data_IF_197908144981
#
_entry.id   IF_197908144981
#
_cell.length_a   1.000
_cell.length_b   1.000
_cell.length_c   1.000
_cell.angle_alpha   90.00
_cell.angle_beta   90.00
_cell.angle_gamma   90.00
#
_symmetry.space_group_name_H-M   'P 1'
#
loop_
_entity.id
_entity.type
_entity.pdbx_description
1 polymer ?
#
# COMPACT_ATOMS: atom_id res chain seq x y z
N UNK A 1 1.71 -8.57 -14.91
CA UNK A 1 3.21 -8.43 -14.14
C UNK A 1 2.54 -7.23 -12.85
N UNK A 2 2.94 -7.58 -12.04
CA UNK A 2 2.48 -6.82 -10.87
C UNK A 2 2.44 -5.43 -10.88
N UNK A 3 1.31 -4.47 -10.39
CA UNK A 3 1.21 -3.06 -9.81
C UNK A 3 1.33 -2.74 -8.75
N UNK A 4 0.66 -3.38 -7.82
CA UNK A 4 1.10 -3.42 -6.57
C UNK A 4 2.44 -3.29 -5.95
N UNK A 5 2.96 -2.75 -5.13
CA UNK A 5 4.02 -2.41 -3.97
C UNK A 5 3.62 -2.18 -3.20
N UNK A 6 3.30 -2.93 -1.91
CA UNK A 6 2.64 -1.95 -0.24
C UNK A 6 4.20 -2.09 -0.07
N UNK A 7 4.54 -1.00 0.79
CA UNK A 7 5.17 -0.69 1.00
C UNK A 7 5.11 0.00 2.69
N UNK A 8 5.71 0.02 3.57
CA UNK A 8 5.83 0.94 4.36
C UNK A 8 6.44 2.26 4.33
N UNK A 9 5.68 3.89 4.20
CA UNK A 9 5.96 4.90 3.95
C UNK A 9 6.31 5.78 5.29
N UNK A 10 7.53 6.60 5.01
CA UNK A 10 8.62 6.45 6.30
C UNK A 10 8.44 8.55 5.97
N UNK A 11 8.65 8.81 7.28
CA UNK A 11 8.46 9.89 7.32
C UNK A 11 10.33 10.47 7.58
N UNK A 12 11.32 10.88 7.48
CA UNK A 12 11.04 12.25 6.37
C UNK A 12 11.47 11.46 5.37
N UNK A 13 11.18 10.64 4.64
CA UNK A 13 11.74 10.17 3.48
C UNK A 13 10.66 10.96 2.22
N UNK A 14 11.06 11.81 1.60
CA UNK A 14 10.50 12.38 0.40
C UNK A 14 10.50 11.31 -1.02
N UNK A 15 11.29 9.85 -0.81
CA UNK A 15 11.88 9.51 -2.35
C UNK A 15 11.35 8.25 -2.37
N UNK A 16 11.46 7.60 -1.30
CA UNK A 16 11.67 6.11 -1.33
C UNK A 16 10.43 5.49 -0.75
N UNK A 17 9.69 6.00 0.09
CA UNK A 17 8.97 5.55 1.06
C UNK A 17 9.60 4.40 2.49
N UNK A 18 10.01 3.50 2.14
CA UNK A 18 10.37 3.01 3.61
C UNK A 18 12.26 3.32 3.42
N UNK A 19 12.08 3.57 4.98
CA UNK A 19 13.54 3.87 5.74
C UNK A 19 13.87 2.63 6.82
N UNK A 20 15.26 2.51 7.43
CA UNK A 20 15.58 1.12 8.43
C UNK A 20 14.91 1.70 9.42
N UNK A 21 14.57 1.18 9.87
CA UNK A 21 14.53 1.61 11.58
C UNK A 21 15.46 2.22 12.41
N UNK A 22 14.91 3.62 13.03
CA UNK A 22 13.55 3.56 13.43
C UNK A 22 13.15 4.41 12.98
N UNK A 23 12.89 4.64 12.28
CA UNK A 23 11.96 5.73 11.52
C UNK A 23 10.47 5.33 11.61
N UNK A 24 9.83 6.68 11.82
CA UNK A 24 8.34 6.31 12.21
C UNK A 24 7.48 5.77 10.96
N UNK A 25 6.69 5.33 10.45
CA UNK A 25 5.86 4.72 9.95
C UNK A 25 4.49 5.52 9.62
N UNK A 26 4.26 5.91 8.48
CA UNK A 26 3.02 6.75 8.51
C UNK A 26 1.61 6.18 7.79
N UNK A 27 1.78 4.49 6.95
CA UNK A 27 1.14 3.63 6.62
C UNK A 27 1.71 2.95 5.65
N UNK A 28 0.92 2.14 4.52
CA UNK A 28 1.62 1.63 3.94
C UNK A 28 0.85 2.25 2.11
N UNK A 29 1.42 2.54 1.78
CA UNK A 29 0.95 3.05 0.32
C UNK A 29 0.67 2.09 -0.99
N UNK A 30 0.19 1.91 -1.79
CA UNK A 30 -0.31 0.84 -2.83
C UNK A 30 0.66 0.51 -4.07
N UNK A 31 1.30 1.92 -4.14
CA UNK A 31 2.31 1.99 -5.41
C UNK A 31 3.37 2.73 -5.09
N UNK A 32 5.25 1.82 -5.30
CA UNK A 32 6.46 2.66 -5.55
C UNK A 32 7.05 2.29 -6.20
N UNK A 33 7.76 3.13 -6.99
CA UNK A 33 9.24 2.46 -7.60
C UNK A 33 9.78 1.67 -7.13
N UNK A 34 9.79 1.28 -8.13
CA UNK A 34 10.59 -0.40 -7.49
C UNK A 34 11.97 -0.38 -8.18
N UNK A 35 13.10 -1.29 -7.80
CA UNK A 35 14.52 -1.67 -7.92
C UNK A 35 15.59 -0.20 -8.31
N UNK A 36 15.31 1.00 -8.12
CA UNK A 36 15.86 1.95 -8.59
C UNK A 36 16.42 2.82 -7.19
N UNK A 37 15.85 2.42 -6.24
CA UNK A 37 15.93 3.95 -4.89
C UNK A 37 15.88 4.79 -5.48
N UNK A 38 15.14 4.84 -6.87
CA UNK A 38 14.92 6.33 -7.49
C UNK A 38 14.37 7.57 -7.09
N UNK A 39 13.88 8.42 -7.59
CA UNK A 39 13.11 10.00 -7.43
C UNK A 39 11.95 10.07 -7.00
N UNK A 40 11.35 11.07 -6.20
CA UNK A 40 10.13 10.87 -5.46
C UNK A 40 8.62 10.62 -6.66
N UNK A 41 8.12 9.44 -6.94
CA UNK A 41 6.57 9.10 -7.72
C UNK A 41 6.62 8.22 -7.01
N UNK A 42 5.24 7.92 -7.22
CA UNK A 42 3.75 6.93 -7.00
C UNK A 42 4.09 7.58 -5.43
N UNK A 43 3.33 6.36 -4.25
CA UNK A 43 3.28 6.61 -3.22
C UNK A 43 1.45 6.53 -3.22
N UNK A 44 0.79 6.01 -3.73
CA UNK A 44 -0.66 6.70 -3.96
C UNK A 44 -1.38 5.51 -2.94
N UNK A 45 -2.39 5.73 -2.14
CA UNK A 45 -3.09 4.85 -1.49
C UNK A 45 -2.70 4.94 -0.31
N UNK A 46 -2.85 5.53 0.69
CA UNK A 46 -1.84 5.04 2.28
C UNK A 46 -3.09 4.58 2.90
N UNK A 47 -2.97 3.07 3.50
CA UNK A 47 -3.48 2.62 4.36
C UNK A 47 -2.75 2.81 5.74
N UNK A 48 -3.22 2.96 6.84
CA UNK A 48 -2.85 3.30 8.55
C UNK A 48 -3.43 2.80 9.67
N UNK A 49 -3.12 1.69 10.06
CA UNK A 49 -3.90 0.96 11.27
C UNK A 49 -3.80 1.91 11.96
N UNK A 50 -5.17 2.31 13.04
CA UNK A 50 -4.36 3.17 14.33
C UNK A 50 -5.83 2.38 15.22
N UNK A 51 -5.21 2.74 16.46
CA UNK A 51 -6.05 2.43 18.07
C UNK A 51 -6.38 3.32 19.07
N UNK A 52 -5.42 4.80 19.11
CA UNK A 52 -6.03 5.81 19.91
C UNK A 52 -7.31 6.60 19.71
N UNK A 53 -8.13 6.23 18.66
CA UNK A 53 -9.51 6.65 19.06
C UNK A 53 -9.75 8.26 18.23
N UNK A 54 -8.43 8.41 18.08
CA UNK A 54 -8.66 10.15 17.73
C UNK A 54 -8.98 10.27 15.92
N UNK A 55 -10.12 11.54 15.69
CA UNK A 55 -10.14 11.56 14.53
C UNK A 55 -9.28 12.92 14.22
N UNK A 56 -8.53 12.06 13.55
CA UNK A 56 -7.32 13.00 12.95
C UNK A 56 -7.33 12.42 11.70
N UNK A 57 -6.58 13.40 10.43
CA UNK A 57 -6.17 12.78 9.18
C UNK A 57 -4.67 11.83 9.19
N UNK A 58 -3.54 12.82 10.01
CA UNK A 58 -2.80 11.84 9.86
C UNK A 58 -2.20 11.09 11.00
N UNK A 59 -2.14 9.72 11.09
CA UNK A 59 -1.45 8.70 12.03
C UNK A 59 -0.21 8.13 11.48
N UNK A 60 0.19 7.68 12.65
CA UNK A 60 1.45 7.10 12.21
C UNK A 60 2.15 6.79 13.77
N UNK A 61 2.85 5.42 13.90
CA UNK A 61 3.80 4.57 14.50
C UNK A 61 5.41 4.52 14.50
N UNK A 62 6.13 3.81 15.49
CA UNK A 62 7.40 3.23 15.07
C UNK A 62 6.97 1.96 14.88
N UNK A 63 7.81 1.30 13.98
CA UNK A 63 8.31 0.00 14.22
C UNK A 63 8.89 -0.81 15.54
N UNK A 64 8.21 -1.58 16.28
CA UNK A 64 9.04 -2.87 16.97
C UNK A 64 9.88 -3.44 16.28
N UNK A 65 9.38 -4.13 15.17
CA UNK A 65 9.77 -4.96 14.66
C UNK A 65 9.75 -5.11 13.55
N UNK A 66 10.57 -5.75 12.44
CA UNK A 66 10.58 -5.99 10.99
C UNK A 66 10.85 -7.07 10.54
N UNK A 67 10.11 -7.73 9.69
CA UNK A 67 10.34 -9.10 8.63
C UNK A 67 9.99 -8.69 7.74
N UNK A 68 10.67 -8.86 6.65
CA UNK A 68 10.71 -8.85 5.67
C UNK A 68 11.08 -10.25 4.66
N UNK A 69 10.25 -10.92 3.93
CA UNK A 69 10.37 -11.92 3.43
C UNK A 69 9.75 -11.74 1.96
N UNK A 70 10.41 -12.83 0.92
CA UNK A 70 9.82 -13.37 -0.52
C UNK A 70 7.76 -13.15 -0.74
N UNK A 71 7.86 -12.03 -1.06
CA UNK A 71 5.96 -12.07 -0.74
C UNK A 71 5.13 -11.68 0.44
N UNK A 72 6.44 -11.14 1.61
CA UNK A 72 5.55 -11.39 2.78
C UNK A 72 6.43 -9.95 3.36
N UNK A 73 5.33 -9.14 4.04
CA UNK A 73 6.02 -8.53 5.42
C UNK A 73 4.99 -8.39 6.50
N UNK A 74 5.54 -8.35 7.90
CA UNK A 74 5.41 -8.24 9.15
C UNK A 74 6.08 -7.29 9.77
N UNK A 75 5.46 -6.69 10.56
CA UNK A 75 5.49 -5.59 11.67
C UNK A 75 4.38 -5.22 13.01
N UNK A 76 4.99 -5.19 14.15
CA UNK A 76 4.17 -4.70 15.23
C UNK A 76 4.77 -3.26 15.32
N UNK A 77 3.66 -2.38 15.94
CA UNK A 77 3.93 -1.30 15.66
C UNK A 77 4.06 -0.71 17.38
N UNK A 78 4.70 0.11 17.92
CA UNK A 78 5.21 0.67 19.49
C UNK A 78 4.33 0.88 20.58
N UNK A 79 3.68 1.65 19.66
CA UNK A 79 2.76 2.74 20.04
C UNK A 79 1.40 2.02 20.80
N UNK A 80 0.94 1.92 19.37
CA UNK A 80 -0.83 1.56 19.09
C UNK A 80 -0.95 0.04 19.56
N UNK A 81 0.50 -1.29 19.38
CA UNK A 81 0.69 -2.81 19.63
C UNK A 81 0.01 -3.16 18.50
N UNK A 82 -0.80 -2.58 17.54
CA UNK A 82 -0.95 -3.03 15.77
C UNK A 82 -0.08 -3.71 15.28
N UNK A 83 0.03 -5.15 15.27
CA UNK A 83 0.94 -6.09 14.01
C UNK A 83 -0.02 -6.16 12.74
N UNK A 84 0.81 -5.66 11.76
CA UNK A 84 0.62 -5.50 10.64
C UNK A 84 1.47 -6.31 9.93
N UNK A 85 0.35 -7.53 9.06
CA UNK A 85 1.17 -8.24 8.06
C UNK A 85 0.38 -8.47 6.26
N UNK A 86 1.46 -8.42 5.45
CA UNK A 86 1.41 -7.65 4.16
C UNK A 86 1.48 -8.67 3.36
N UNK A 87 0.49 -9.25 2.45
CA UNK A 87 1.14 -9.92 1.09
C UNK A 87 0.20 -9.69 -0.37
N UNK A 88 0.72 -9.97 -1.25
CA UNK A 88 0.24 -9.56 -2.67
C UNK A 88 -0.02 -10.12 -3.36
N UNK A 89 -0.98 -9.96 -4.22
CA UNK A 89 -1.36 -10.40 -5.99
C UNK A 89 -0.64 -9.48 -6.94
N UNK A 90 -0.91 -9.49 -8.35
CA UNK A 90 -0.67 -8.83 -9.03
C UNK A 90 -1.09 -7.05 -8.90
N UNK A 91 -1.96 -7.19 -9.17
CA UNK A 91 -3.01 -5.90 -8.87
C UNK A 91 -3.82 -5.61 -7.57
N UNK A 92 -3.84 -6.63 -6.44
CA UNK A 92 -4.31 -6.28 -5.27
C UNK A 92 -3.23 -6.64 -3.85
N UNK A 93 -3.06 -5.81 -2.86
CA UNK A 93 -2.62 -5.91 -1.72
C UNK A 93 -3.91 -6.68 -0.74
N UNK A 94 -2.97 -7.16 0.28
CA UNK A 94 -3.92 -7.98 0.91
C UNK A 94 -3.56 -8.59 2.36
N UNK A 95 -3.87 -7.12 3.48
CA UNK A 95 -3.86 -7.19 4.56
C UNK A 95 -4.13 -7.87 5.70
N UNK A 96 -3.38 -8.16 6.90
CA UNK A 96 -3.82 -8.61 8.13
C UNK A 96 -3.71 -7.51 9.22
N UNK A 97 -4.52 -7.07 10.15
CA UNK A 97 -3.97 -5.93 11.24
C UNK A 97 -4.82 -6.80 12.35
N UNK A 98 -3.84 -6.75 13.54
CA UNK A 98 -4.27 -7.56 14.83
C UNK A 98 -3.84 -6.73 15.98
N UNK A 99 -5.15 -6.03 16.13
CA UNK A 99 -5.35 -5.42 17.27
C UNK A 99 -4.99 -5.69 18.18
N UNK A 100 -4.79 -5.03 19.80
CA UNK A 100 -4.48 -5.44 21.29
C UNK A 100 -6.03 -5.29 21.49
N UNK A 101 -6.44 -5.88 22.42
CA UNK A 101 -7.86 -6.22 23.44
C UNK A 101 -7.96 -4.93 23.73
N UNK A 102 -7.78 -3.86 24.39
CA UNK A 102 -8.03 -2.81 24.95
C UNK A 102 -8.16 -1.76 23.81
N UNK A 103 -7.28 -1.89 22.56
CA UNK A 103 -7.29 -0.48 21.60
C UNK A 103 -8.80 -0.41 20.82
N UNK A 104 -9.09 0.51 20.26
CA UNK A 104 -9.91 0.81 19.18
C UNK A 104 -9.59 -0.11 18.29
N UNK A 105 -10.18 -0.36 17.15
CA UNK A 105 -10.30 -0.91 15.73
C UNK A 105 -10.55 -0.30 14.79
N UNK A 106 -9.16 0.56 14.20
CA UNK A 106 -9.34 1.48 13.24
C UNK A 106 -8.54 1.18 11.96
N UNK A 107 -9.15 2.10 10.56
CA UNK A 107 -8.47 2.16 9.88
C UNK A 107 -8.80 3.72 9.42
N UNK A 108 -7.57 4.10 8.72
CA UNK A 108 -7.28 5.30 7.65
C UNK A 108 -7.21 5.00 6.58
N UNK A 109 -7.45 5.50 5.34
CA UNK A 109 -7.63 5.05 3.74
C UNK A 109 -7.56 6.77 3.70
N UNK A 110 -5.95 7.26 2.89
CA UNK A 110 -5.68 8.20 2.34
C UNK A 110 -5.84 7.99 0.66
N UNK A 111 -7.00 8.75 0.34
CA UNK A 111 -6.73 8.59 -1.52
C UNK A 111 -5.85 9.93 -1.61
N UNK A 112 -5.72 10.89 -1.04
CA UNK A 112 -4.85 11.85 -1.23
C UNK A 112 -3.32 11.65 -1.39
N UNK A 113 -2.82 10.96 -0.46
CA UNK A 113 -1.58 10.56 0.07
C UNK A 113 -0.52 9.98 -1.27
N UNK A 114 0.53 10.94 -1.69
CA UNK A 114 1.23 10.49 -2.05
C UNK A 114 2.92 11.05 -1.78
N UNK A 115 4.13 10.12 -2.49
CA UNK A 115 4.98 10.76 -1.97
C UNK A 115 6.44 11.98 -3.00
N UNK A 116 6.85 12.36 -2.21
CA UNK A 116 7.84 13.66 -3.44
C UNK A 116 6.89 14.64 -3.52
N UNK A 117 6.07 15.08 -2.56
CA UNK A 117 5.46 16.45 -2.47
C UNK A 117 6.54 17.64 -2.21
N UNK A 118 7.40 17.66 -1.55
CA UNK A 118 8.38 18.21 -1.04
C UNK A 118 9.96 17.28 -1.49
N UNK A 119 10.58 17.44 -2.40
CA UNK A 119 11.85 16.38 -2.36
C UNK A 119 12.76 17.26 -1.96
N UNK A 120 13.72 16.45 -1.66
CA UNK A 120 15.19 17.62 -1.09
C UNK A 120 16.05 15.96 -2.27
N UNK A 121 16.96 16.49 -2.62
CA UNK A 121 17.42 18.02 -2.94
C UNK A 121 16.61 18.98 -3.73
N UNK A 122 16.08 18.12 -4.75
CA UNK A 122 15.66 19.03 -6.20
C UNK A 122 14.24 19.44 -6.42
N UNK A 123 13.71 20.56 -6.19
CA UNK A 123 11.90 21.09 -5.99
C UNK A 123 11.57 20.61 -7.51
N UNK A 124 12.44 20.59 -8.56
CA UNK A 124 11.85 20.43 -10.12
C UNK A 124 11.50 19.10 -10.22
N UNK A 125 11.63 17.84 -9.06
CA UNK A 125 11.52 16.67 -9.48
C UNK A 125 10.11 16.44 -8.56
N UNK A 126 9.52 17.39 -7.84
CA UNK A 126 7.64 17.30 -6.74
C UNK A 126 7.20 17.07 -7.40
N UNK A 127 6.45 15.97 -6.91
CA UNK A 127 5.47 15.68 -7.13
C UNK A 127 4.10 16.73 -7.18
N UNK A 128 2.92 17.02 -7.62
CA UNK A 128 1.87 17.60 -7.14
C UNK A 128 0.90 17.01 -7.09
N UNK A 129 -0.25 17.73 -6.27
CA UNK A 129 -1.49 17.43 -6.40
C UNK A 129 -1.97 17.63 -7.26
N UNK A 130 -3.32 17.07 -7.97
CA UNK A 130 -4.58 17.20 -8.86
C UNK A 130 -5.39 16.79 -8.15
N UNK A 131 -6.06 16.41 -7.69
CA UNK A 131 -7.42 15.70 -7.22
C UNK A 131 -7.26 14.27 -6.74
N UNK A 132 -8.15 14.08 -6.02
CA UNK A 132 -8.28 12.95 -4.87
C UNK A 132 -9.81 12.62 -5.01
N UNK A 133 -10.12 11.47 -4.99
CA UNK A 133 -11.75 11.22 -4.43
C UNK A 133 -11.93 9.95 -3.38
N UNK A 134 -12.77 9.69 -2.40
CA UNK A 134 -13.17 8.87 -1.80
C UNK A 134 -14.41 8.58 -1.80
N UNK A 135 -15.42 7.14 -1.66
CA UNK A 135 -16.13 6.73 -1.56
C UNK A 135 -16.35 5.68 -0.68
N UNK A 136 -17.48 5.97 0.42
CA UNK A 136 -17.83 4.58 0.74
C UNK A 136 -19.20 4.32 0.65
N UNK A 137 -19.21 2.97 0.08
CA UNK A 137 -20.02 2.26 -0.56
C UNK A 137 -20.68 1.26 0.22
N UNK A 138 -20.25 0.54 1.23
CA UNK A 138 -21.50 -0.10 1.95
C UNK A 138 -20.27 -0.29 3.49
N UNK A 139 -20.61 -0.82 4.19
CA UNK A 139 -19.62 -1.18 5.79
C UNK A 139 -18.74 -2.34 5.22
N UNK A 140 -18.89 -2.46 4.19
CA UNK A 140 -17.22 -3.25 3.58
C UNK A 140 -16.62 -2.38 2.83
N UNK A 141 -16.50 -1.51 2.07
CA UNK A 141 -16.20 -1.07 1.01
C UNK A 141 -15.97 0.18 0.54
N UNK A 142 -14.77 0.80 0.33
CA UNK A 142 -14.52 2.23 0.07
C UNK A 142 -14.33 2.11 -1.30
N UNK A 143 -14.12 2.85 -1.82
CA UNK A 143 -13.50 3.55 -3.34
C UNK A 143 -12.84 4.68 -3.38
N UNK A 144 -11.72 4.83 -4.53
CA UNK A 144 -11.91 6.37 -4.96
C UNK A 144 -10.85 6.14 -5.65
N UNK A 145 -9.94 7.74 -5.82
CA UNK A 145 -8.45 7.82 -6.61
C UNK A 145 -7.72 8.72 -6.36
N UNK A 146 -6.68 8.56 -6.65
CA UNK A 146 -5.59 9.88 -6.70
C UNK A 146 -5.27 10.15 -8.13
N UNK A 147 -4.97 11.43 -8.51
CA UNK A 147 -4.77 11.75 -9.07
C UNK A 147 -3.40 12.98 -9.37
N UNK A 148 -2.40 12.49 -9.59
CA UNK A 148 -0.94 13.57 -9.31
C UNK A 148 -0.17 13.83 -10.64
N UNK A 149 0.86 14.86 -10.92
CA UNK A 149 1.22 15.12 -11.79
C UNK A 149 2.89 15.43 -11.61
N UNK A 150 3.72 15.24 -12.82
CA UNK A 150 5.26 15.62 -11.94
C UNK A 150 5.86 14.42 -11.40
N UNK A 151 6.66 15.08 -10.92
CA UNK A 151 7.66 13.95 -9.52
C UNK A 151 8.68 13.88 -10.95
N UNK A 152 9.51 12.81 -10.63
CA UNK A 152 10.75 12.18 -11.25
C UNK A 152 9.99 12.23 -13.20
N UNK A 153 11.18 13.02 -13.87
CA UNK A 153 10.97 13.26 -15.30
C UNK A 153 9.95 14.24 -15.61
N UNK A 154 9.13 15.18 -14.63
CA UNK A 154 8.32 16.40 -15.29
C UNK A 154 7.10 15.37 -15.49
N UNK A 155 6.81 14.16 -14.98
CA UNK A 155 5.64 13.29 -15.93
C UNK A 155 3.99 13.97 -15.99
N UNK A 156 3.22 13.68 -17.16
CA UNK A 156 1.83 13.96 -16.96
C UNK A 156 1.02 13.60 -15.96
N UNK A 157 -0.01 14.45 -15.82
CA UNK A 157 -0.59 13.67 -14.50
C UNK A 157 -1.41 12.13 -14.86
N UNK A 158 -0.96 11.47 -13.73
CA UNK A 158 -1.54 10.22 -13.97
C UNK A 158 -2.59 9.99 -12.71
N UNK A 159 -3.38 9.03 -12.94
CA UNK A 159 -4.67 8.29 -11.57
C UNK A 159 -3.92 7.24 -11.42
N UNK A 160 -4.55 6.93 -10.06
CA UNK A 160 -4.35 5.57 -9.31
C UNK A 160 -5.81 5.25 -8.69
N UNK A 161 -6.38 4.80 -9.49
CA UNK A 161 -7.88 4.17 -8.61
C UNK A 161 -7.47 3.01 -7.75
N UNK A 162 -8.47 3.06 -6.76
CA UNK A 162 -8.44 1.86 -5.94
C UNK A 162 -9.96 1.75 -5.50
N UNK A 163 -10.03 0.43 -4.62
CA UNK A 163 -11.18 -0.42 -4.14
C UNK A 163 -10.64 -1.14 -2.92
N UNK A 164 -11.05 -0.68 -1.89
CA UNK A 164 -10.51 -1.57 -0.86
C UNK A 164 -12.15 -2.01 0.19
N UNK A 165 -11.91 -3.20 0.24
CA UNK A 165 -12.42 -4.26 1.09
C UNK A 165 -12.25 -5.05 2.38
N UNK A 166 -12.87 -4.93 3.36
CA UNK A 166 -12.73 -5.66 4.38
C UNK A 166 -13.51 -6.74 4.49
N UNK A 167 -13.15 -7.64 5.81
CA UNK A 167 -13.37 -9.21 5.99
C UNK A 167 -14.97 -8.89 7.15
N UNK A 168 -14.33 -7.44 7.55
CA UNK A 168 -15.39 -7.23 8.94
C UNK A 168 -16.70 -5.69 8.52
N UNK A 169 -17.33 -5.69 9.02
CA UNK A 169 -18.31 -4.34 8.83
C UNK A 169 -17.53 -3.59 9.63
N UNK A 170 -17.39 -2.55 9.16
CA UNK A 170 -17.13 -1.16 9.61
C UNK A 170 -18.38 -0.38 10.42
N UNK A 171 -18.33 -0.28 12.05
CA UNK A 171 -19.87 0.40 12.41
C UNK A 171 -19.58 1.57 12.44
N UNK A 172 -18.62 2.52 11.99
CA UNK A 172 -18.47 3.95 11.52
C UNK A 172 -17.62 4.10 10.90
N UNK A 173 -18.44 5.34 10.05
CA UNK A 173 -16.90 5.62 8.72
C UNK A 173 -17.25 7.25 8.99
N UNK A 174 -16.20 7.99 8.55
CA UNK A 174 -16.04 9.18 8.39
C UNK A 174 -14.87 9.55 7.06
N UNK A 175 -15.51 10.81 6.61
CA UNK A 175 -14.58 11.02 5.33
C UNK A 175 -14.29 12.22 5.70
N UNK A 176 -12.85 12.58 5.04
CA UNK A 176 -12.23 14.04 5.39
C UNK A 176 -12.22 14.95 4.01
N UNK A 177 -11.71 16.16 3.91
CA UNK A 177 -11.46 16.86 2.92
C UNK A 177 -10.66 17.99 3.47
N UNK A 178 -9.34 17.67 2.92
CA UNK A 178 -8.27 18.82 4.08
C UNK A 178 -8.23 18.26 5.46
N UNK A 179 -8.59 18.93 6.81
CA UNK A 179 -8.84 18.77 7.49
C UNK A 179 -9.67 18.88 8.46
N UNK A 180 -11.00 18.77 7.25
CA UNK A 180 -12.28 18.45 7.50
C UNK A 180 -12.52 17.18 8.10
N UNK A 181 -13.01 16.26 9.03
CA UNK A 181 -13.84 14.97 9.18
C UNK A 181 -15.34 15.38 9.08
N UNK A 182 -16.15 14.70 8.16
CA UNK A 182 -17.59 14.94 8.32
C UNK A 182 -18.11 13.24 8.30
N UNK A 183 -19.21 12.88 9.00
CA UNK A 183 -20.22 11.91 8.13
C UNK A 183 -20.26 11.64 6.82
N UNK A 184 -20.08 12.29 6.26
CA UNK A 184 -20.18 12.92 4.55
C UNK A 184 -19.88 11.18 3.89
N UNK A 185 -21.02 10.81 2.97
CA UNK A 185 -20.28 9.29 2.72
C UNK A 185 -19.34 9.70 1.18
N UNK A 186 -19.11 10.54 1.07
CA UNK A 186 -17.90 10.66 -0.02
C UNK A 186 -17.80 12.28 -0.27
N UNK A 187 -15.99 12.14 -0.62
CA UNK A 187 -15.03 13.47 -0.91
C UNK A 187 -14.56 13.31 -1.89
N UNK A 188 -14.62 14.53 -2.43
CA UNK A 188 -13.95 14.93 -4.02
C UNK A 188 -12.95 16.39 -3.97
N UNK A 189 -12.47 16.60 -3.93
CA UNK A 189 -11.78 18.01 -4.40
C UNK A 189 -10.66 17.54 -5.42
N UNK A 190 -9.86 18.84 -5.71
CA UNK A 190 -9.00 19.20 -7.00
C UNK A 190 -8.07 20.11 -6.03
N UNK A 191 -7.72 20.54 -4.92
CA UNK A 191 -7.12 21.06 -4.31
C UNK A 191 -6.47 20.56 -2.61
N UNK A 192 -7.46 19.72 -2.37
CA UNK A 192 -7.46 19.30 -0.61
C UNK A 192 -7.78 17.76 -1.07
N UNK A 193 -6.62 17.17 -0.19
CA UNK A 193 -6.67 15.99 0.16
C UNK A 193 -7.78 15.05 0.72
N UNK A 194 -8.36 14.02 0.40
CA UNK A 194 -9.58 13.40 0.65
C UNK A 194 -9.05 11.82 1.02
N UNK A 195 -10.34 11.44 2.00
CA UNK A 195 -10.12 10.18 2.57
C UNK A 195 -10.56 9.47 3.44
N UNK A 196 -10.69 8.60 4.22
CA UNK A 196 -11.69 8.42 5.14
C UNK A 196 -11.15 7.14 6.18
N UNK A 197 -11.96 7.88 7.47
CA UNK A 197 -11.81 7.09 8.79
C UNK A 197 -12.59 5.90 8.92
N UNK A 198 -12.30 4.44 9.25
CA UNK A 198 -13.03 3.23 9.43
C UNK A 198 -12.82 2.81 10.97
N UNK A 199 -13.69 2.21 11.54
CA UNK A 199 -14.14 1.93 12.69
C UNK A 199 -14.84 0.53 12.66
N UNK A 200 -14.07 -0.05 13.27
CA UNK A 200 -14.40 -1.26 13.53
C UNK A 200 -15.27 -2.14 15.08
N UNK A 201 -15.92 -3.00 15.30
CA UNK A 201 -16.44 -3.67 16.48
C UNK A 201 -15.52 -3.79 17.70
N UNK A 202 -15.82 -3.45 18.55
CA UNK A 202 -14.43 -3.34 19.68
C UNK A 202 -14.12 -4.77 19.77
N UNK A 203 -14.46 -5.78 19.28
CA UNK A 203 -14.39 -7.55 19.13
C UNK A 203 -14.14 -7.69 18.09
N UNK A 204 -13.61 -7.50 17.08
CA UNK A 204 -13.05 -7.78 15.87
C UNK A 204 -11.45 -7.50 15.80
N UNK A 205 -10.74 -8.29 16.82
CA UNK A 205 -9.36 -8.74 16.99
C UNK A 205 -8.70 -8.66 16.05
N UNK A 206 -9.34 -8.63 14.91
CA UNK A 206 -8.23 -9.61 13.54
C UNK A 206 -9.10 -8.64 12.66
N UNK A 207 -8.74 -7.93 11.78
CA UNK A 207 -9.51 -7.56 10.42
C UNK A 207 -8.40 -7.71 9.41
N UNK A 208 -9.00 -7.97 8.39
CA UNK A 208 -8.25 -8.01 7.27
C UNK A 208 -8.84 -7.57 5.75
N UNK A 209 -7.84 -6.72 4.76
CA UNK A 209 -8.09 -5.71 4.03
C UNK A 209 -7.49 -6.05 2.87
N UNK A 210 -8.30 -6.44 1.49
CA UNK A 210 -7.93 -6.08 0.52
C UNK A 210 -7.77 -4.83 -0.38
N UNK A 211 -7.26 -4.43 -1.15
CA UNK A 211 -7.12 -3.18 -2.07
C UNK A 211 -6.72 -3.71 -3.37
N UNK A 212 -7.44 -3.37 -4.07
CA UNK A 212 -7.01 -3.61 -5.40
C UNK A 212 -7.06 -2.45 -6.42
N UNK A 213 -6.13 -2.26 -7.27
CA UNK A 213 -5.64 -0.59 -7.88
C UNK A 213 -5.57 -1.15 -9.21
N UNK A 214 -5.83 0.29 -9.96
CA UNK A 214 -6.12 0.26 -12.01
C UNK A 214 -5.81 1.15 -11.85
N UNK A 215 -5.13 1.52 -12.99
CA UNK A 215 -4.99 3.06 -13.59
C UNK A 215 -5.86 3.75 -14.96
N UNK A 216 -7.09 3.11 -15.19
CA UNK A 216 -8.40 2.91 -15.96
C UNK A 216 -9.54 3.60 -15.45
N UNK A 217 -10.07 2.69 -14.23
CA UNK A 217 -11.18 2.81 -13.54
C UNK A 217 -11.53 2.39 -11.78
N UNK A 218 -12.08 2.69 -11.55
CA UNK A 218 -12.37 2.02 -9.90
C UNK A 218 -12.74 0.83 -10.21
N UNK A 219 -13.87 0.58 -11.18
CA UNK A 219 -14.33 -0.31 -11.11
C UNK A 219 -13.80 -1.82 -11.48
N UNK A 220 -12.16 -1.01 -12.81
CA UNK A 220 -11.30 -2.31 -12.80
C UNK A 220 -10.27 -2.69 -11.91
N UNK A 221 -10.28 -1.95 -10.73
CA UNK A 221 -9.51 -1.86 -8.92
C UNK A 221 -10.53 -2.74 -8.54
N UNK A 222 -11.88 -2.91 -8.80
CA UNK A 222 -12.76 -3.64 -7.47
C UNK A 222 -12.54 -5.00 -8.32
N UNK A 223 -12.46 -5.28 -9.64
CA UNK A 223 -12.51 -6.33 -10.41
C UNK A 223 -11.23 -7.08 -10.49
N UNK A 224 -9.82 -6.44 -10.40
CA UNK A 224 -8.56 -6.70 -10.25
C UNK A 224 -8.90 -7.73 -8.30
N UNK A 225 -9.17 -6.53 -7.11
CA UNK A 225 -9.37 -7.00 -6.34
C UNK A 225 -9.84 -8.45 -6.21
N UNK A 226 -11.38 -8.82 -6.63
CA UNK A 226 -11.81 -9.93 -6.48
C UNK A 226 -11.36 -11.12 -7.04
N UNK A 227 -10.87 -10.77 -8.54
CA UNK A 227 -10.12 -11.85 -9.46
C UNK A 227 -9.26 -12.22 -8.88
N UNK A 228 -7.72 -11.33 -8.08
CA UNK A 228 -6.80 -11.77 -7.92
C UNK A 228 -6.77 -12.49 -6.31
N UNK A 229 -7.80 -11.80 -5.38
CA UNK A 229 -7.93 -12.23 -4.19
C UNK A 229 -9.44 -13.09 -3.78
N UNK A 230 -9.95 -13.94 -4.86
CA UNK A 230 -11.49 -14.03 -4.28
C UNK A 230 -11.98 -14.64 -3.01
N UNK A 231 -10.72 -14.80 -2.08
CA UNK A 231 -11.35 -15.45 -0.77
C UNK A 231 -10.28 -14.59 -0.23
N UNK A 232 -10.50 -14.86 1.62
CA UNK A 232 -9.96 -14.28 3.12
C UNK A 232 -9.23 -15.35 3.58
N UNK A 233 -8.34 -15.83 3.32
CA UNK A 233 -7.03 -16.53 3.20
C UNK A 233 -5.64 -16.27 2.44
N UNK A 234 -5.76 -15.61 3.71
CA UNK A 234 -4.18 -14.85 3.66
C UNK A 234 -3.06 -15.59 3.64
N UNK A 235 -3.13 -16.74 3.96
CA UNK A 235 -2.01 -18.19 3.59
C UNK A 235 -1.71 -18.37 2.47
N UNK A 236 -3.36 -18.73 2.08
CA UNK A 236 -3.25 -18.96 0.32
C UNK A 236 -2.60 -17.94 -0.21
N UNK A 237 -3.11 -16.57 -0.48
CA UNK A 237 -2.44 -15.40 -1.50
C UNK A 237 -1.38 -15.64 -1.18
N UNK A 238 -0.26 -15.56 -0.03
CA UNK A 238 1.10 -16.09 0.01
C UNK A 238 1.61 -17.12 -0.81
N UNK A 239 0.79 -18.09 -0.58
CA UNK A 239 1.53 -19.16 -0.83
C UNK A 239 1.33 -19.03 -2.80
N UNK A 240 0.37 -19.03 -3.13
CA UNK A 240 0.14 -18.70 -4.55
C UNK A 240 1.01 -17.57 -5.27
N UNK A 241 1.58 -16.69 -4.65
CA UNK A 241 2.46 -15.16 -4.58
C UNK A 241 3.89 -16.56 -4.32
N UNK A 242 4.50 -16.78 -3.79
CA UNK A 242 5.48 -17.93 -3.76
C UNK A 242 5.44 -18.75 -5.10
N UNK A 243 4.46 -19.80 -5.42
CA UNK A 243 4.47 -20.77 -6.33
C UNK A 243 4.75 -20.24 -7.85
N UNK A 244 4.22 -18.72 -7.92
CA UNK A 244 4.35 -18.02 -9.30
C UNK A 244 6.45 -17.58 -9.02
N UNK A 245 6.62 -17.23 -8.11
CA UNK A 245 7.62 -16.89 -7.69
C UNK A 245 8.97 -18.47 -7.85
N UNK A 246 8.29 -19.26 -7.51
CA UNK A 246 9.00 -20.74 -7.60
C UNK A 246 9.19 -20.99 -9.22
N UNK A 247 8.11 -20.78 -9.90
CA UNK A 247 7.63 -20.84 -11.33
C UNK A 247 9.01 -20.01 -11.97
N UNK A 248 8.86 -19.08 -11.28
CA UNK A 248 9.91 -17.85 -12.39
C UNK A 248 11.26 -18.31 -11.98
N UNK A 249 11.81 -19.41 -10.79
CA UNK A 249 13.53 -19.37 -10.77
C UNK A 249 13.59 -20.58 -11.20
N UNK A 250 12.47 -21.65 -11.31
CA UNK A 250 12.92 -22.64 -11.82
C UNK A 250 13.34 -22.95 -13.41
N UNK A 251 13.30 -21.46 -14.24
CA UNK A 251 13.55 -21.14 -15.13
C UNK A 251 15.20 -21.57 -15.56
N UNK A 252 15.47 -21.13 -14.37
CA UNK A 252 17.08 -22.03 -14.77
C UNK A 252 17.40 -22.62 -13.35
N UNK A 253 18.28 -23.78 -13.28
CA UNK A 253 18.19 -24.56 -12.02
C UNK A 253 19.79 -24.44 -12.46
N UNK A 254 20.62 -24.64 -11.47
CA UNK A 254 21.62 -24.32 -10.65
C UNK A 254 22.02 -26.05 -10.27
N UNK A 255 23.03 -26.14 -10.45
CA UNK A 255 23.93 -27.86 -10.14
C UNK A 255 23.69 -27.76 -8.72
N UNK A 256 23.19 -28.99 -7.88
CA UNK A 256 22.87 -29.21 -6.51
C UNK A 256 24.23 -28.37 -5.53
N UNK A 257 25.31 -29.51 -6.35
CA UNK A 257 26.17 -29.52 -5.72
C UNK A 257 27.04 -27.66 -5.57
N UNK A 258 26.51 -26.85 -6.13
CA UNK A 258 26.69 -25.20 -5.89
C UNK A 258 26.36 -25.17 -4.61
N UNK A 259 27.37 -24.78 -3.56
CA UNK A 259 27.42 -23.93 -2.46
C UNK A 259 26.03 -23.08 -2.62
N UNK A 260 25.31 -23.22 -0.98
CA UNK A 260 24.69 -22.54 -0.53
C UNK A 260 24.39 -21.05 -0.79
N UNK A 261 25.30 -20.58 -0.36
CA UNK A 261 26.09 -18.97 -0.51
C UNK A 261 25.46 -18.71 -1.88
N UNK A 262 26.40 -19.47 -3.13
CA UNK A 262 26.04 -18.91 -4.54
C UNK A 262 24.89 -18.72 -4.93
N UNK A 263 24.30 -20.33 -4.93
CA UNK A 263 23.11 -20.25 -4.68
C UNK A 263 21.78 -18.91 -4.79
N UNK A 264 22.26 -18.83 -3.39
CA UNK A 264 21.50 -17.43 -2.42
C UNK A 264 21.71 -15.98 -3.75
N UNK A 265 23.09 -16.13 -3.67
CA UNK A 265 23.61 -15.05 -4.83
C UNK A 265 22.49 -14.79 -6.03
N UNK A 266 23.12 -15.84 -6.66
CA UNK A 266 22.44 -15.89 -7.81
C UNK A 266 20.76 -15.74 -7.86
N UNK A 267 19.90 -16.51 -7.33
CA UNK A 267 18.58 -16.00 -7.13
C UNK A 267 18.28 -15.35 -6.62
N UNK A 268 19.32 -14.38 -6.13
CA UNK A 268 18.62 -12.55 -5.29
C UNK A 268 19.03 -12.13 -6.69
N UNK A 269 20.15 -12.00 -7.45
CA UNK A 269 20.43 -11.61 -8.36
C UNK A 269 19.26 -11.50 -9.44
N UNK A 270 18.61 -12.86 -9.77
CA UNK A 270 17.47 -13.69 -10.69
C UNK A 270 16.25 -12.46 -9.85
N UNK A 271 15.82 -12.33 -8.94
CA UNK A 271 14.77 -11.36 -8.28
C UNK A 271 14.96 -9.83 -8.47
N UNK A 272 16.22 -9.49 -8.25
CA UNK A 272 16.10 -8.23 -8.54
C UNK A 272 16.15 -8.06 -10.13
N UNK A 273 16.52 -8.69 -11.02
CA UNK A 273 16.36 -8.13 -12.51
C UNK A 273 14.76 -8.58 -12.61
N UNK A 274 13.95 -9.67 -12.40
CA UNK A 274 12.36 -9.84 -12.38
C UNK A 274 12.20 -8.31 -11.64
N UNK A 275 12.11 -7.89 -10.53
CA UNK A 275 11.50 -6.38 -10.00
C UNK A 275 11.94 -5.22 -10.94
N UNK A 276 13.03 -5.06 -11.80
CA UNK A 276 13.25 -4.12 -12.92
C UNK A 276 12.39 -4.26 -14.33
N UNK A 277 12.23 -5.64 -14.73
CA UNK A 277 11.40 -5.52 -15.65
C UNK A 277 9.73 -5.64 -15.18
N UNK A 278 9.13 -5.79 -14.39
CA UNK A 278 7.95 -6.05 -13.90
C UNK A 278 7.27 -4.67 -13.14
N UNK A 279 8.57 -3.48 -12.95
CA UNK A 279 8.10 -2.38 -12.58
C UNK A 279 6.88 -1.59 -14.03
N UNK A 280 5.83 -0.84 -13.65
CA UNK A 280 5.50 -0.29 -14.64
C UNK A 280 6.74 1.56 -14.84
N UNK A 281 7.12 0.81 -16.12
CA UNK A 281 7.49 1.71 -17.00
C UNK A 281 6.73 3.27 -17.25
N UNK A 282 7.22 4.25 -16.98
CA UNK A 282 6.22 5.52 -17.16
C UNK A 282 5.99 5.38 -19.16
N UNK A 283 6.89 4.20 -19.73
CA UNK A 283 6.38 4.05 -21.37
C UNK A 283 5.37 2.95 -21.71
N UNK A 284 4.71 2.86 -20.47
CA UNK A 284 3.51 1.08 -20.38
C UNK A 284 2.67 2.26 -20.29
N UNK A 285 2.50 3.31 -19.91
CA UNK A 285 1.10 3.83 -20.21
C UNK A 285 0.88 5.04 -20.90
N UNK A 286 1.36 4.87 -22.11
CA UNK A 286 1.01 6.05 -23.32
C UNK A 286 0.17 5.06 -24.30
#
# INVERSE_FOLDING_TARGET
YGMVKPSPDCTPSPNSGWLPMPERVDGFAQVHVSGTGGGPKYGNVLVTPFGDGMDRVNHYDYRKYETIRLGYYDTQFKQSGIRTEITTSNRASFYRFTYPEDSLKSLAVDAGFFLGENPVPDAREAQQFVGSEIQVLSDHEVAGYTRIRGGWNNGKAYTVYFYAETDRPFVQSLTWKGNRITEAQSQYDSAEKTGALLRFAKNDKVVQLKVGISFLSMQKAKFNAHSEIPHWSFEKVHQDLLGQWEQLFQKIEIDPSTPLAKKRMFYTGLYHTCLLYTSPSPRDCS
#
